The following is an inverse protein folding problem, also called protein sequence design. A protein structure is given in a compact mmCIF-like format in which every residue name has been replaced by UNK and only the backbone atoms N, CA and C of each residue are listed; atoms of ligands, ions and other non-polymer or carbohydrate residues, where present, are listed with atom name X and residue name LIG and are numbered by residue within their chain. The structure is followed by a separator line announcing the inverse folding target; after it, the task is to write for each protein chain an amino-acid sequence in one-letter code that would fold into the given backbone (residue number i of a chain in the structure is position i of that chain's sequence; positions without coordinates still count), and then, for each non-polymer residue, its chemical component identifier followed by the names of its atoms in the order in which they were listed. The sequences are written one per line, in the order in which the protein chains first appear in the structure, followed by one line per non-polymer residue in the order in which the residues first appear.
data_IF_314370946056
#
_entry.id   IF_314370946056
#
_cell.length_a   1.000
_cell.length_b   1.000
_cell.length_c   1.000
_cell.angle_alpha   90.00
_cell.angle_beta   90.00
_cell.angle_gamma   90.00
#
_symmetry.space_group_name_H-M   'P 1'
#
loop_
_entity.id
_entity.type
_entity.pdbx_description
1 polymer ?
#
# COMPACT_ATOMS: atom_id res chain seq x y z
N UNK A 1 -23.73 -12.82 10.79
CA UNK A 1 -24.11 -11.64 11.34
C UNK A 1 -23.57 -10.87 10.21
N UNK A 2 -24.27 -10.23 9.54
CA UNK A 2 -23.34 -9.35 8.55
C UNK A 2 -22.41 -7.77 9.50
N UNK A 3 -21.10 -7.80 9.37
CA UNK A 3 -20.48 -6.70 9.68
C UNK A 3 -20.98 -5.37 9.39
N UNK A 4 -21.12 -4.63 10.20
CA UNK A 4 -21.62 -2.74 9.89
C UNK A 4 -20.72 -2.20 8.98
N UNK A 5 -20.65 -2.21 8.01
CA UNK A 5 -20.53 -1.11 6.94
C UNK A 5 -18.75 -0.85 6.35
N UNK A 6 -18.18 -1.41 6.05
CA UNK A 6 -17.20 -1.15 4.89
C UNK A 6 -18.19 -0.44 3.89
N UNK A 7 -18.92 0.58 4.21
CA UNK A 7 -19.63 1.28 2.89
C UNK A 7 -18.46 1.99 2.33
N UNK A 8 -17.71 2.28 1.29
CA UNK A 8 -17.53 2.42 0.49
C UNK A 8 -18.60 3.73 -0.18
N UNK A 9 -18.47 5.07 0.51
CA UNK A 9 -18.90 6.15 -0.13
C UNK A 9 -18.24 6.24 -1.11
N UNK A 10 -18.61 6.33 -2.55
CA UNK A 10 -17.83 6.35 -3.97
C UNK A 10 -18.75 8.27 -3.09
N UNK A 11 -17.47 8.86 -3.23
CA UNK A 11 -17.64 10.45 -3.32
C UNK A 11 -17.26 10.59 -4.97
N UNK A 12 -18.31 10.77 -5.32
CA UNK A 12 -18.29 11.41 -6.95
C UNK A 12 -17.89 12.84 -6.75
N UNK A 13 -16.50 12.93 -6.86
CA UNK A 13 -15.64 14.26 -7.37
C UNK A 13 -16.30 14.67 -8.44
N UNK A 14 -16.80 16.06 -8.62
CA UNK A 14 -16.85 16.51 -9.67
C UNK A 14 -16.11 16.60 -10.92
N UNK A 15 -16.21 16.46 -11.71
CA UNK A 15 -15.40 16.37 -13.08
C UNK A 15 -14.92 17.57 -13.35
N UNK A 16 -13.54 17.59 -12.89
CA UNK A 16 -12.67 18.50 -13.91
C UNK A 16 -11.94 17.92 -14.63
N UNK A 17 -12.96 18.16 -15.88
CA UNK A 17 -12.17 17.93 -17.54
C UNK A 17 -10.67 18.64 -17.60
N UNK A 18 -9.55 18.18 -17.15
CA UNK A 18 -8.27 18.54 -17.61
C UNK A 18 -8.26 17.82 -18.73
N UNK A 19 -8.03 18.86 -19.93
CA UNK A 19 -7.66 17.94 -21.43
C UNK A 19 -6.12 17.56 -21.26
N UNK A 20 -6.17 16.41 -22.13
CA UNK A 20 -4.93 15.04 -22.01
C UNK A 20 -3.62 15.55 -22.77
N UNK A 21 -3.55 17.01 -22.91
CA UNK A 21 -2.40 17.78 -23.24
C UNK A 21 -1.47 18.67 -22.15
N UNK A 22 -2.41 18.47 -20.68
CA UNK A 22 -1.34 18.76 -19.57
C UNK A 22 -0.56 17.22 -19.17
N UNK A 23 -0.38 16.09 -19.77
CA UNK A 23 0.08 14.89 -19.25
C UNK A 23 1.10 15.15 -19.94
N UNK A 24 1.12 15.57 -21.04
CA UNK A 24 2.77 15.39 -21.81
C UNK A 24 3.58 16.65 -21.59
N UNK A 25 3.07 17.69 -20.64
CA UNK A 25 4.23 18.57 -20.14
C UNK A 25 5.06 18.42 -19.04
N UNK A 26 4.47 17.39 -18.25
CA UNK A 26 5.57 16.86 -17.06
C UNK A 26 6.68 16.13 -18.06
N UNK A 27 7.11 15.89 -18.78
CA UNK A 27 8.40 14.90 -19.17
C UNK A 27 9.11 16.64 -19.28
N UNK A 28 9.70 17.25 -18.69
CA UNK A 28 11.17 18.37 -19.29
C UNK A 28 12.03 17.14 -19.46
N UNK A 29 12.90 17.97 -20.60
CA UNK A 29 13.91 16.91 -21.03
C UNK A 29 14.76 17.26 -20.31
N UNK A 30 15.87 16.27 -19.93
CA UNK A 30 16.95 16.10 -19.16
C UNK A 30 17.92 16.76 -19.01
N UNK A 31 17.57 17.33 -17.55
CA UNK A 31 19.00 17.89 -16.98
C UNK A 31 19.38 16.29 -16.82
N UNK A 32 20.52 16.34 -16.96
CA UNK A 32 21.87 15.39 -16.00
C UNK A 32 22.07 15.41 -14.97
N UNK A 33 20.58 15.04 -14.47
CA UNK A 33 20.31 14.86 -12.60
C UNK A 33 22.10 13.53 -12.59
N UNK A 34 22.88 13.93 -12.23
CA UNK A 34 24.14 13.50 -10.97
C UNK A 34 23.08 12.21 -10.07
N UNK A 35 23.42 11.26 -10.43
CA UNK A 35 22.41 10.26 -9.40
C UNK A 35 23.07 10.30 -7.92
N UNK A 36 22.03 11.50 -7.53
CA UNK A 36 22.46 11.37 -5.75
C UNK A 36 21.94 10.22 -5.36
N UNK A 37 22.91 9.06 -4.54
CA UNK A 37 22.57 8.12 -4.55
C UNK A 37 21.42 8.46 -3.53
N UNK A 38 19.68 7.47 -3.70
CA UNK A 38 18.60 8.23 -2.99
C UNK A 38 18.30 7.97 -1.88
N UNK A 39 18.73 9.07 -1.43
CA UNK A 39 18.50 9.38 0.25
C UNK A 39 17.01 8.91 0.68
N UNK A 40 16.57 8.61 -0.51
CA UNK A 40 15.11 8.14 -0.15
C UNK A 40 15.11 6.08 0.05
N UNK A 41 16.71 5.57 -0.01
CA UNK A 41 16.56 3.70 0.95
C UNK A 41 16.21 4.62 2.03
N UNK A 42 15.27 3.93 2.84
CA UNK A 42 14.97 3.93 3.77
C UNK A 42 16.46 3.98 4.87
N UNK A 43 16.49 4.81 5.71
CA UNK A 43 17.62 4.83 6.66
C UNK A 43 18.08 3.14 6.93
N UNK A 44 18.92 2.85 6.17
CA UNK A 44 19.21 1.37 6.43
C UNK A 44 18.66 1.18 7.97
N UNK A 45 18.36 -0.29 8.23
CA UNK A 45 18.01 -0.61 9.59
C UNK A 45 19.07 -0.72 10.52
N UNK A 46 19.37 0.11 10.54
CA UNK A 46 20.80 -0.20 11.50
C UNK A 46 20.62 0.45 12.71
N UNK A 47 19.60 0.83 12.96
CA UNK A 47 19.04 1.65 14.77
C UNK A 47 17.97 -0.10 14.79
N UNK A 48 18.92 -0.29 15.49
CA UNK A 48 18.71 -1.79 16.58
C UNK A 48 17.21 -0.85 17.11
N UNK A 49 17.65 0.22 17.54
CA UNK A 49 16.66 0.82 18.37
C UNK A 49 15.11 1.09 17.70
N UNK A 50 15.20 1.03 16.77
CA UNK A 50 13.52 1.29 15.71
C UNK A 50 13.01 0.00 15.82
N UNK A 51 13.82 -1.14 15.52
CA UNK A 51 12.99 -2.66 16.26
C UNK A 51 12.70 -2.74 17.08
N UNK A 52 13.51 -2.26 18.51
CA UNK A 52 13.20 -2.35 19.70
C UNK A 52 12.23 -1.78 20.23
N UNK A 53 11.70 -0.57 19.59
CA UNK A 53 10.41 0.00 20.04
C UNK A 53 9.15 -0.73 19.46
N UNK A 54 9.03 -1.05 18.45
CA UNK A 54 8.74 -1.74 17.42
C UNK A 54 7.89 -3.36 18.27
N UNK A 55 9.41 -3.98 18.76
CA UNK A 55 9.12 -5.41 19.22
C UNK A 55 8.58 -4.94 20.18
N UNK A 56 8.91 -4.02 21.07
CA UNK A 56 7.81 -3.97 22.20
C UNK A 56 6.56 -3.61 22.44
N UNK A 57 6.10 -2.90 21.62
CA UNK A 57 4.76 -2.28 21.38
C UNK A 57 4.26 -3.96 20.77
N UNK A 58 4.71 -4.85 20.16
CA UNK A 58 4.08 -5.96 19.36
C UNK A 58 4.15 -7.07 20.51
N UNK A 59 5.13 -6.90 21.80
CA UNK A 59 4.77 -8.01 22.70
C UNK A 59 3.93 -7.57 23.71
N UNK A 60 3.62 -5.66 23.45
CA UNK A 60 2.65 -5.68 24.73
C UNK A 60 1.19 -6.04 24.34
N UNK A 61 1.36 -5.54 22.85
CA UNK A 61 -0.37 -6.07 22.27
C UNK A 61 -0.41 -7.70 22.30
N UNK A 62 0.79 -8.18 21.91
CA UNK A 62 0.26 -9.66 21.71
C UNK A 62 0.36 -10.05 23.10
N UNK A 63 0.39 -9.96 24.30
CA UNK A 63 0.28 -10.51 25.58
C UNK A 63 -1.11 -9.98 25.96
N UNK A 64 -1.71 -9.03 25.51
CA UNK A 64 -3.42 -8.98 25.51
C UNK A 64 -3.84 -10.07 24.79
N UNK A 65 -3.68 -10.03 24.01
CA UNK A 65 -4.43 -11.59 22.87
C UNK A 65 -5.26 -12.42 23.97
N UNK A 66 -6.12 -12.49 23.41
CA UNK A 66 -6.48 -13.85 23.92
C UNK A 66 -6.28 -15.00 22.82
N UNK A 67 -6.30 -16.25 23.46
CA UNK A 67 -5.60 -17.76 22.55
C UNK A 67 -6.20 -17.43 20.74
N UNK A 68 -7.84 -17.32 20.95
CA UNK A 68 -8.41 -17.12 19.81
C UNK A 68 -7.57 -16.27 18.89
N UNK A 69 -7.95 -14.79 19.12
CA UNK A 69 -7.59 -13.70 18.33
C UNK A 69 -6.21 -13.97 18.43
N UNK A 70 -5.19 -14.90 18.94
CA UNK A 70 -3.94 -15.22 18.41
C UNK A 70 -3.80 -16.46 17.19
N UNK A 71 -4.57 -17.35 17.45
CA UNK A 71 -5.01 -18.20 16.35
C UNK A 71 -5.82 -17.15 15.01
N UNK A 72 -6.43 -16.12 15.57
CA UNK A 72 -6.79 -15.72 14.30
C UNK A 72 -6.37 -14.57 13.68
N UNK A 73 -5.52 -13.92 14.29
CA UNK A 73 -4.83 -13.42 13.85
C UNK A 73 -3.39 -13.93 12.59
N UNK A 74 -3.21 -15.03 12.67
CA UNK A 74 -2.14 -15.79 11.52
C UNK A 74 -2.82 -16.70 11.00
N UNK A 75 -3.66 -17.12 11.07
CA UNK A 75 -4.71 -17.97 10.08
C UNK A 75 -5.53 -17.27 8.61
N UNK A 76 -5.64 -15.93 8.82
CA UNK A 76 -6.38 -14.75 7.88
C UNK A 76 -7.45 -15.51 7.90
N UNK A 77 -8.64 -14.46 7.37
CA UNK A 77 -9.95 -14.49 7.43
C UNK A 77 -10.53 -14.29 6.55
N UNK A 78 -11.87 -14.39 5.99
CA UNK A 78 -12.28 -13.85 4.55
C UNK A 78 -12.45 -12.67 4.51
N UNK A 79 -12.61 -11.97 3.82
CA UNK A 79 -12.51 -10.11 3.51
C UNK A 79 -12.86 -9.98 2.44
N UNK A 80 -12.50 -8.16 2.19
CA UNK A 80 -12.70 -7.89 0.71
C UNK A 80 -10.87 -7.48 0.19
N UNK A 81 -10.58 -7.96 1.11
CA UNK A 81 -9.06 -8.63 0.79
C UNK A 81 -8.79 -9.64 0.32
N UNK A 82 -7.66 -9.85 -0.45
CA UNK A 82 -6.74 -10.69 -0.93
C UNK A 82 -6.40 -11.78 0.26
N UNK A 83 -5.98 -10.84 1.64
CA UNK A 83 -5.74 -11.57 2.89
C UNK A 83 -6.18 -10.68 3.85
N UNK A 84 -6.98 -10.76 4.50
CA UNK A 84 -7.58 -10.19 5.86
C UNK A 84 -6.88 -10.51 6.93
N UNK A 85 -6.71 -9.84 8.06
CA UNK A 85 -7.10 -9.81 9.57
C UNK A 85 -7.70 -8.80 10.03
N UNK A 86 -9.09 -9.61 11.08
CA UNK A 86 -10.31 -8.90 11.48
C UNK A 86 -9.86 -7.74 12.56
N UNK A 87 -10.43 -7.11 12.75
CA UNK A 87 -10.07 -5.78 14.13
C UNK A 87 -10.46 -6.43 15.25
N UNK A 88 -9.49 -6.08 16.42
CA UNK A 88 -10.05 -6.08 17.29
C UNK A 88 -10.34 -4.99 18.22
N UNK A 89 -11.58 -4.85 18.18
CA UNK A 89 -11.69 -3.49 18.58
C UNK A 89 -11.65 -2.91 20.33
N UNK A 90 -11.79 -3.96 21.06
CA UNK A 90 -11.10 -3.89 22.45
C UNK A 90 -9.81 -3.66 22.51
N UNK A 91 -9.08 -3.62 21.81
CA UNK A 91 -7.68 -3.39 21.82
C UNK A 91 -7.40 -2.20 20.93
N UNK A 92 -8.37 -1.31 20.24
CA UNK A 92 -8.12 -0.66 18.77
C UNK A 92 -7.56 -0.67 17.95
N UNK A 93 -7.29 -2.10 17.80
CA UNK A 93 -6.98 -3.07 16.07
C UNK A 93 -7.57 -2.98 15.49
N UNK A 94 -7.31 -2.25 14.05
CA UNK A 94 -7.95 -1.77 13.30
C UNK A 94 -8.34 -3.11 12.31
N UNK A 95 -7.73 -4.06 12.42
CA UNK A 95 -7.42 -5.07 11.41
C UNK A 95 -6.28 -4.71 10.57
N UNK A 96 -5.59 -5.74 9.24
CA UNK A 96 -5.04 -5.61 8.66
C UNK A 96 -5.97 -6.13 6.93
N UNK A 97 -5.50 -5.72 5.70
CA UNK A 97 -5.87 -5.13 4.54
C UNK A 97 -4.27 -5.84 3.69
N UNK A 98 -4.13 -7.12 3.02
CA UNK A 98 -3.22 -7.59 2.43
C UNK A 98 -3.85 -7.79 1.01
N UNK A 99 -2.90 -7.06 0.10
CA UNK A 99 -4.02 -6.70 -1.31
C UNK A 99 -2.97 -7.40 -2.28
N UNK A 100 -3.23 -8.02 -3.22
CA UNK A 100 -2.56 -8.39 -4.38
C UNK A 100 -2.63 -7.52 -5.23
N UNK A 101 -1.59 -7.36 -6.33
CA UNK A 101 -1.61 -6.01 -6.98
C UNK A 101 -0.51 -6.04 -7.89
N UNK A 102 0.15 -6.73 -9.27
CA UNK A 102 1.36 -6.73 -9.64
C UNK A 102 1.20 -5.71 -10.73
N UNK A 103 0.30 -5.30 -11.16
CA UNK A 103 -0.30 -4.57 -12.05
C UNK A 103 -1.24 -3.44 -11.76
N UNK A 104 -2.45 -3.86 -10.75
CA UNK A 104 -3.09 -3.15 -10.79
C UNK A 104 -3.69 -3.71 -9.24
N UNK A 105 -4.49 -2.69 -8.40
CA UNK A 105 -4.92 -2.99 -6.92
C UNK A 105 -6.28 -4.44 -7.25
N UNK A 106 -6.02 -5.73 -7.17
CA UNK A 106 -7.10 -6.78 -7.18
C UNK A 106 -8.23 -6.07 -6.14
N UNK A 107 -9.22 -7.24 -6.67
CA UNK A 107 -10.35 -7.01 -6.08
C UNK A 107 -11.26 -5.69 -5.90
N UNK A 108 -10.87 -4.56 -6.49
CA UNK A 108 -11.16 -3.19 -6.47
C UNK A 108 -11.77 -2.94 -7.75
N UNK A 109 -12.83 -1.66 -7.63
CA UNK A 109 -13.17 -1.36 -8.88
C UNK A 109 -12.42 0.10 -8.77
N UNK A 110 -12.63 1.30 -10.23
CA UNK A 110 -12.14 1.93 -10.12
C UNK A 110 -10.59 2.31 -9.71
N UNK A 111 -9.90 1.26 -10.22
CA UNK A 111 -7.99 1.04 -10.10
C UNK A 111 -7.67 1.59 -11.55
N UNK A 112 -6.61 1.94 -11.40
CA UNK A 112 -5.24 2.18 -12.57
C UNK A 112 -5.27 0.97 -12.75
N UNK A 113 -4.83 0.56 -13.89
CA UNK A 113 -3.91 -0.56 -15.07
C UNK A 113 -2.13 -0.16 -14.87
N UNK A 114 -1.37 -0.66 -14.22
CA UNK A 114 -0.21 0.05 -14.37
C UNK A 114 0.59 -1.15 -15.52
N UNK A 115 1.87 -1.50 -15.66
CA UNK A 115 3.01 -1.58 -16.79
C UNK A 115 3.03 -3.00 -15.85
N UNK A 116 3.43 -4.20 -15.99
CA UNK A 116 3.49 -5.45 -15.32
C UNK A 116 5.37 -5.09 -14.92
N UNK A 117 5.95 -5.58 -13.58
CA UNK A 117 7.11 -5.20 -13.14
C UNK A 117 8.54 -5.39 -13.99
N UNK A 118 7.99 -6.67 -15.07
CA UNK A 118 9.29 -6.98 -15.85
C UNK A 118 8.80 -5.56 -17.05
N UNK A 119 7.92 -5.34 -17.63
CA UNK A 119 7.57 -4.44 -18.53
C UNK A 119 8.10 -2.96 -18.42
N UNK A 120 8.24 -2.39 -17.29
CA UNK A 120 8.58 -1.74 -16.43
C UNK A 120 10.21 -1.57 -16.26
N UNK A 121 10.53 -2.78 -16.24
CA UNK A 121 11.80 -2.84 -15.66
C UNK A 121 12.69 -2.66 -16.92
N UNK A 122 12.24 -3.41 -18.37
CA UNK A 122 12.58 -3.35 -19.06
C UNK A 122 13.00 -1.72 -20.69
N UNK A 123 12.70 -1.20 -19.74
CA UNK A 123 12.66 0.38 -19.66
C UNK A 123 14.37 0.96 -19.34
N UNK A 124 14.72 0.28 -18.75
CA UNK A 124 16.11 0.51 -18.24
C UNK A 124 15.85 1.78 -17.33
N UNK A 125 14.90 2.60 -17.72
CA UNK A 125 14.52 4.01 -16.81
C UNK A 125 14.16 3.72 -15.14
N UNK A 126 15.14 4.04 -14.70
CA UNK A 126 14.51 4.38 -13.19
C UNK A 126 14.10 5.55 -12.73
N UNK A 127 13.92 6.66 -12.94
CA UNK A 127 12.82 7.44 -12.61
C UNK A 127 11.19 6.65 -12.84
N UNK A 128 11.09 6.57 -14.18
CA UNK A 128 9.81 5.43 -14.49
C UNK A 128 9.26 4.39 -13.77
N UNK A 129 10.60 3.82 -13.48
CA UNK A 129 10.36 2.54 -12.33
C UNK A 129 9.87 3.20 -10.80
N UNK A 130 10.52 4.08 -10.22
CA UNK A 130 9.87 5.00 -9.47
C UNK A 130 8.53 5.59 -9.29
N UNK A 131 8.31 6.28 -10.66
CA UNK A 131 7.13 7.02 -10.62
C UNK A 131 5.56 5.73 -10.23
N UNK A 132 6.18 4.83 -11.38
CA UNK A 132 5.36 3.91 -11.02
C UNK A 132 4.70 3.59 -9.88
N UNK A 133 6.24 2.93 -9.42
CA UNK A 133 5.86 2.16 -7.72
C UNK A 133 4.94 3.73 -7.06
N UNK A 134 5.25 4.54 -6.87
CA UNK A 134 4.78 5.48 -5.50
C UNK A 134 3.42 5.95 -6.23
N UNK A 135 3.16 6.15 -7.81
CA UNK A 135 1.83 5.68 -8.58
C UNK A 135 0.99 5.12 -7.79
N UNK A 136 1.24 3.23 -7.81
CA UNK A 136 0.41 2.19 -7.25
C UNK A 136 0.80 2.34 -5.39
N UNK A 137 1.85 2.46 -5.39
CA UNK A 137 1.49 2.62 -3.63
C UNK A 137 0.65 3.68 -3.01
N UNK A 138 0.23 4.78 -3.55
CA UNK A 138 -0.63 5.51 -3.71
C UNK A 138 -1.99 5.39 -3.22
N UNK A 139 -2.32 4.57 -4.28
CA UNK A 139 -3.26 4.03 -4.81
C UNK A 139 -3.47 2.87 -4.00
N UNK A 140 -2.89 1.80 -3.47
CA UNK A 140 -3.40 0.78 -2.56
C UNK A 140 -3.33 1.78 -1.36
N UNK A 141 -2.80 2.05 -0.72
CA UNK A 141 -2.87 3.21 0.21
C UNK A 141 -4.40 4.04 0.50
N UNK A 142 -5.19 4.21 -0.97
CA UNK A 142 -6.33 5.59 -0.93
C UNK A 142 -7.25 4.12 -1.13
N UNK A 143 -7.06 3.03 -1.08
CA UNK A 143 -8.10 1.96 -1.36
C UNK A 143 -8.03 1.39 -0.02
N UNK A 144 -7.38 1.91 0.98
CA UNK A 144 -6.90 0.89 2.73
C UNK A 144 -6.38 0.23 2.53
N UNK A 145 -5.66 -0.58 1.63
CA UNK A 145 -4.27 -1.06 1.62
C UNK A 145 -3.49 -1.08 2.71
N UNK A 146 -3.00 -1.88 3.69
CA UNK A 146 -1.75 -1.46 4.57
C UNK A 146 -0.81 -2.52 4.06
N UNK A 147 -0.94 -3.61 3.33
CA UNK A 147 -0.40 -4.38 2.86
C UNK A 147 -0.06 -4.86 1.41
N UNK A 148 0.64 -4.33 0.60
CA UNK A 148 0.71 -4.76 -0.64
C UNK A 148 1.64 -5.45 -1.12
N UNK A 149 1.05 -6.39 -2.15
CA UNK A 149 1.74 -7.99 -2.56
C UNK A 149 1.79 -7.21 -4.39
N UNK A 150 3.36 -6.34 -4.60
CA UNK A 150 2.98 -6.34 -5.61
C UNK A 150 4.15 -6.09 -6.19
#
# INVERSE_FOLDING_TARGET
MPLPGFNQKIQSSSTSTTPLSLFIRLVSPHSPTTFARSDHLPARISDANGWKDGLEKARAFVAELTLQEKADMVTGQPGPCVGNIYPIPRLNFGGLCLQDGPASLRTADLVSAFPGGVTIASSWDKEMMYARSVAMGSEFRAKGAQIALA
#
